data_IF_226971952112
#
_entry.id   IF_226971952112
#
_cell.length_a   1.000
_cell.length_b   1.000
_cell.length_c   1.000
_cell.angle_alpha   90.00
_cell.angle_beta   90.00
_cell.angle_gamma   90.00
#
_symmetry.space_group_name_H-M   'P 1'
#
loop_
_entity.id
_entity.type
_entity.pdbx_description
1 polymer ?
#
# COMPACT_ATOMS: atom_id res chain seq x y z
N UNK A 1 -5.45 0.70 18.59
CA UNK A 1 -5.61 -0.60 17.21
C UNK A 1 -5.23 -1.61 17.30
N UNK A 2 -5.62 -2.91 17.64
CA UNK A 2 -4.74 -4.41 17.25
C UNK A 2 -4.76 -4.40 15.75
N UNK A 3 -3.48 -3.96 15.44
CA UNK A 3 -2.88 -4.95 13.99
C UNK A 3 -2.14 -5.88 14.26
N UNK A 4 -2.57 -6.89 13.26
CA UNK A 4 -1.79 -8.39 13.38
C UNK A 4 -0.85 -7.86 12.36
N UNK A 5 0.46 -8.13 12.57
CA UNK A 5 1.18 -8.74 11.34
C UNK A 5 1.02 -9.82 10.39
N UNK A 6 0.03 -10.30 9.55
CA UNK A 6 -0.09 -10.95 8.66
C UNK A 6 0.69 -11.23 7.35
N UNK A 7 1.26 -12.02 7.68
CA UNK A 7 1.84 -12.99 6.37
C UNK A 7 3.46 -12.22 5.77
N UNK A 8 4.60 -12.13 5.36
CA UNK A 8 5.47 -12.31 4.63
C UNK A 8 4.68 -12.84 2.67
N UNK A 9 4.08 -11.97 2.54
CA UNK A 9 3.72 -12.08 0.76
C UNK A 9 5.04 -11.97 0.16
N UNK A 10 5.11 -13.79 -0.04
CA UNK A 10 6.30 -13.60 -1.81
C UNK A 10 5.61 -13.23 -2.69
N UNK A 11 4.10 -13.14 -2.89
CA UNK A 11 4.03 -13.14 -3.69
C UNK A 11 4.29 -12.04 -4.68
N UNK A 12 5.49 -11.69 -4.77
CA UNK A 12 6.20 -10.67 -6.35
C UNK A 12 6.52 -9.34 -5.48
N UNK A 13 6.01 -8.87 -4.38
CA UNK A 13 6.22 -7.75 -3.70
C UNK A 13 7.53 -8.24 -2.28
N UNK A 14 8.30 -7.92 -2.88
CA UNK A 14 9.32 -8.89 -1.45
C UNK A 14 9.73 -7.64 -0.96
N UNK A 15 9.37 -6.60 -0.59
CA UNK A 15 10.16 -5.23 0.01
C UNK A 15 9.11 -4.85 0.65
N UNK A 16 7.42 -5.83 0.70
CA UNK A 16 6.52 -5.37 1.31
C UNK A 16 6.16 -6.53 2.23
N UNK A 17 5.08 -6.24 3.25
CA UNK A 17 4.72 -6.54 4.54
C UNK A 17 2.93 -6.21 4.19
N UNK A 18 1.90 -6.98 3.82
CA UNK A 18 0.63 -6.97 3.96
C UNK A 18 0.46 -6.81 5.58
N UNK A 19 -0.54 -5.75 6.02
CA UNK A 19 -0.94 -5.72 7.27
C UNK A 19 -2.36 -5.96 6.81
N UNK A 20 -3.30 -6.85 7.08
CA UNK A 20 -4.90 -7.35 7.37
C UNK A 20 -5.28 -6.63 8.48
N UNK A 21 -6.35 -5.60 8.73
CA UNK A 21 -6.88 -5.68 9.72
C UNK A 21 -7.61 -7.01 10.81
N UNK A 22 -7.73 -7.43 11.34
CA UNK A 22 -8.65 -8.19 12.30
C UNK A 22 -10.03 -7.93 12.13
N UNK A 23 -10.71 -6.53 11.91
CA UNK A 23 -11.92 -5.80 11.66
C UNK A 23 -12.46 -5.99 10.14
N UNK A 24 -12.54 -7.26 9.19
CA UNK A 24 -12.68 -6.94 8.04
C UNK A 24 -14.48 -6.37 7.75
N UNK A 25 -14.09 -5.15 6.67
CA UNK A 25 -15.16 -4.62 6.05
C UNK A 25 -15.04 -3.51 5.29
N UNK A 26 -13.77 -3.37 4.85
CA UNK A 26 -13.67 -2.50 3.98
C UNK A 26 -12.14 -2.58 3.07
N UNK A 27 -12.21 -2.34 2.02
CA UNK A 27 -11.28 -2.41 0.97
C UNK A 27 -10.22 -2.04 0.40
N UNK A 28 -9.44 -1.76 1.96
CA UNK A 28 -8.39 -1.20 2.20
C UNK A 28 -7.24 -1.68 2.51
N UNK A 29 -6.31 -2.44 2.11
CA UNK A 29 -5.05 -3.44 2.57
C UNK A 29 -3.93 -2.42 2.60
N UNK A 30 -3.79 -2.71 3.89
CA UNK A 30 -2.83 -1.43 4.75
C UNK A 30 -1.34 -2.47 4.42
N UNK A 31 -0.68 -1.84 3.77
CA UNK A 31 0.93 -2.05 3.51
C UNK A 31 2.10 -1.91 3.87
N UNK A 32 3.13 -2.27 4.17
CA UNK A 32 4.73 -2.00 4.78
C UNK A 32 5.56 -1.72 3.68
N UNK A 33 6.19 -0.70 3.91
CA UNK A 33 7.56 -1.24 2.90
C UNK A 33 8.56 -1.55 3.96
N UNK A 34 8.95 -2.42 4.14
CA UNK A 34 10.48 -3.41 4.16
C UNK A 34 11.57 -3.47 3.91
N UNK A 35 12.83 -2.51 4.13
CA UNK A 35 13.96 -2.68 3.35
C UNK A 35 14.39 -1.46 2.69
N UNK A 36 13.89 -0.62 2.44
CA UNK A 36 14.12 0.50 1.76
C UNK A 36 13.58 2.13 2.96
N UNK A 37 14.78 2.49 3.08
CA UNK A 37 14.69 3.67 3.74
C UNK A 37 13.72 4.90 3.07
N UNK A 38 12.74 5.76 3.55
CA UNK A 38 11.89 5.09 4.58
C UNK A 38 10.98 4.37 4.59
N UNK A 39 10.33 4.05 5.66
CA UNK A 39 9.17 2.88 5.64
C UNK A 39 8.27 4.01 5.92
N UNK A 40 7.42 3.31 5.22
CA UNK A 40 5.82 3.85 5.35
C UNK A 40 4.76 3.13 5.69
N UNK A 41 3.91 3.63 6.47
CA UNK A 41 2.13 2.50 6.41
C UNK A 41 1.72 3.16 5.24
N UNK A 42 1.35 2.50 4.27
CA UNK A 42 0.41 2.88 3.02
C UNK A 42 -0.98 2.40 2.97
N UNK A 43 -1.97 2.87 2.46
CA UNK A 43 -3.36 2.25 2.18
C UNK A 43 -3.51 2.75 0.63
N UNK A 44 -4.09 1.53 0.06
CA UNK A 44 -4.21 1.42 -1.88
C UNK A 44 -5.97 1.35 -1.41
N UNK A 45 -6.50 2.01 -2.48
CA UNK A 45 -7.77 1.50 -2.80
C UNK A 45 -7.87 2.07 -3.92
N UNK A 46 -8.99 2.15 -4.69
CA UNK A 46 -9.59 1.67 -6.42
C UNK A 46 -10.43 4.22 -5.90
N UNK A 47 -10.74 3.78 -4.99
CA UNK A 47 -11.15 5.50 -4.82
C UNK A 47 -10.26 6.49 -4.05
N UNK A 48 -10.35 7.70 -4.19
CA UNK A 48 -9.79 8.76 -3.33
C UNK A 48 -10.11 8.33 -1.74
N UNK A 49 -9.26 8.77 -0.61
CA UNK A 49 -9.80 8.19 0.89
C UNK A 49 -9.24 9.00 1.51
N UNK A 50 -8.60 10.18 1.02
CA UNK A 50 -8.12 11.67 1.47
C UNK A 50 -7.75 12.57 0.57
N UNK A 51 -8.00 13.73 0.66
CA UNK A 51 -7.33 14.97 0.19
C UNK A 51 -5.54 14.64 -0.23
N UNK A 52 -5.04 14.00 0.70
CA UNK A 52 -3.51 13.73 0.73
C UNK A 52 -3.30 12.80 -0.40
N UNK A 53 -3.88 11.58 -0.98
CA UNK A 53 -4.13 10.85 -2.02
C UNK A 53 -3.09 10.64 -2.58
N UNK A 54 -2.45 9.77 -3.21
CA UNK A 54 -1.53 10.46 -4.24
C UNK A 54 -2.39 9.33 -5.50
N UNK A 55 -2.74 9.97 -6.98
CA UNK A 55 -3.55 8.91 -7.73
C UNK A 55 -2.13 8.81 -8.69
N UNK A 56 -2.50 7.47 -8.67
CA UNK A 56 -1.37 6.20 -9.80
C UNK A 56 -2.40 5.74 -10.60
N UNK A 57 -2.20 6.18 -12.42
CA UNK A 57 -2.97 5.54 -13.23
C UNK A 57 -2.08 3.77 -13.53
N UNK A 58 -2.36 3.43 -13.23
CA UNK A 58 -2.17 1.70 -14.32
C UNK A 58 -3.01 1.35 -15.15
N UNK A 59 -2.16 1.27 -16.35
CA UNK A 59 -3.26 0.92 -17.90
C UNK A 59 -4.67 0.91 -17.28
N UNK A 60 -4.95 2.55 -17.76
CA UNK A 60 -6.37 3.33 -17.49
C UNK A 60 -7.26 3.03 -16.47
N UNK A 61 -6.12 2.39 -15.05
CA UNK A 61 -7.10 2.18 -13.82
C UNK A 61 -6.61 3.01 -12.98
N UNK A 62 -7.21 3.91 -12.71
CA UNK A 62 -7.05 4.71 -11.95
C UNK A 62 -6.80 4.01 -10.35
N UNK A 63 -5.70 4.30 -9.76
CA UNK A 63 -5.63 3.81 -7.85
C UNK A 63 -4.98 4.95 -7.31
N UNK A 64 -5.67 4.90 -5.85
CA UNK A 64 -4.95 6.09 -4.78
C UNK A 64 -4.37 5.37 -3.81
N UNK A 65 -3.45 5.95 -3.85
CA UNK A 65 -2.49 5.62 -2.66
C UNK A 65 -2.32 7.02 -2.00
N UNK A 66 -2.79 6.86 -0.17
CA UNK A 66 -2.64 7.24 1.03
C UNK A 66 -1.48 6.92 1.58
N UNK A 67 -0.64 7.98 2.45
CA UNK A 67 0.13 7.62 3.50
C UNK A 67 -0.46 7.33 4.48
N UNK A 68 -1.25 6.75 5.63
CA UNK A 68 -1.36 6.37 7.11
C UNK A 68 -0.11 6.88 7.78
N UNK A 69 1.14 6.46 7.90
CA UNK A 69 1.98 6.84 8.80
C UNK A 69 3.37 7.09 8.00
N UNK A 70 4.31 8.16 8.36
CA UNK A 70 5.63 8.18 7.85
C UNK A 70 6.40 8.18 9.12
N UNK A 71 7.03 6.81 9.31
CA UNK A 71 7.62 6.23 10.26
C UNK A 71 9.10 6.88 11.01
N UNK A 72 9.58 7.18 9.74
CA UNK A 72 11.28 7.50 9.48
C UNK A 72 11.08 9.25 9.43
N UNK A 73 10.49 9.68 8.84
CA UNK A 73 10.44 11.15 8.72
C UNK A 73 11.03 11.53 7.91
N UNK A 74 11.32 10.51 6.81
CA UNK A 74 12.87 11.04 6.53
C UNK A 74 12.94 10.72 4.72
N UNK A 75 12.54 11.08 3.88
CA UNK A 75 12.51 10.71 2.24
C UNK A 75 10.93 10.92 1.70
N UNK A 76 10.94 10.93 -0.14
CA UNK A 76 9.91 10.30 -0.50
C UNK A 76 9.52 9.14 -1.28
N UNK A 77 8.46 9.05 -0.97
CA UNK A 77 7.57 7.65 -1.63
C UNK A 77 7.90 7.74 -3.54
N UNK A 78 9.37 7.25 -3.65
CA UNK A 78 9.16 7.13 -5.03
C UNK A 78 8.18 6.12 -5.69
N UNK A 79 8.41 7.03 -7.49
CA UNK A 79 6.80 6.37 -8.30
C UNK A 79 7.22 4.93 -8.52
N UNK A 80 8.65 4.62 -8.72
CA UNK A 80 8.79 3.00 -8.60
C UNK A 80 7.93 2.06 -7.28
N UNK A 81 8.33 2.50 -6.29
CA UNK A 81 7.53 1.79 -5.19
C UNK A 81 6.20 1.80 -5.34
N UNK A 82 5.56 2.94 -5.36
CA UNK A 82 4.21 3.33 -5.98
C UNK A 82 3.27 2.30 -7.13
N UNK A 83 3.88 2.18 -7.94
CA UNK A 83 3.67 1.47 -9.35
C UNK A 83 4.02 -0.07 -9.25
N UNK A 84 4.99 -0.78 -8.05
CA UNK A 84 4.64 -2.22 -7.74
C UNK A 84 3.76 -2.38 -6.92
N UNK A 85 3.47 -1.53 -5.77
CA UNK A 85 2.20 -1.28 -5.06
C UNK A 85 0.89 -1.34 -6.07
N UNK A 86 0.41 -0.69 -7.07
CA UNK A 86 -0.68 -0.83 -7.65
C UNK A 86 -0.66 -2.19 -8.41
N UNK A 87 0.60 -2.57 -9.08
CA UNK A 87 0.65 -3.94 -9.82
C UNK A 87 0.52 -5.14 -9.15
N UNK A 88 0.82 -4.75 -7.71
CA UNK A 88 0.15 -6.04 -6.82
C UNK A 88 -1.08 -6.09 -6.75
N UNK A 89 -1.75 -4.54 -6.05
CA UNK A 89 -2.92 -4.63 -5.93
C UNK A 89 -3.62 -5.19 -6.62
N UNK A 90 -3.66 -4.77 -8.01
CA UNK A 90 -4.20 -5.22 -8.96
C UNK A 90 -4.59 -6.52 -9.27
N UNK A 91 -3.62 -7.03 -9.20
CA UNK A 91 -3.27 -8.67 -8.92
C UNK A 91 -3.79 -9.68 -8.14
N UNK A 92 -3.81 -9.24 -6.64
CA UNK A 92 -4.26 -10.05 -5.71
C UNK A 92 -5.80 -9.69 -5.42
N UNK A 93 -6.58 -8.40 -5.97
CA UNK A 93 -7.89 -7.92 -5.65
C UNK A 93 -8.66 -7.84 -6.93
N UNK A 94 -8.22 -7.51 -7.69
CA UNK A 94 -9.35 -7.61 -8.97
C UNK A 94 -9.32 -8.97 -10.25
N UNK A 95 -8.78 -10.15 -9.51
CA UNK A 95 -9.05 -10.91 -10.08
C UNK A 95 -10.56 -11.41 -9.56
#
# INVERSE_FOLDING_TARGET
>A
MKSSLIKKENSGLPEWLVMKSQKEQESTNLLILKGTFPMYILEISPNSLSPESIPVVLKDQPFFVTVKSDLDRFGKLSKTHLMQLCNWYKKVKMQ
#
